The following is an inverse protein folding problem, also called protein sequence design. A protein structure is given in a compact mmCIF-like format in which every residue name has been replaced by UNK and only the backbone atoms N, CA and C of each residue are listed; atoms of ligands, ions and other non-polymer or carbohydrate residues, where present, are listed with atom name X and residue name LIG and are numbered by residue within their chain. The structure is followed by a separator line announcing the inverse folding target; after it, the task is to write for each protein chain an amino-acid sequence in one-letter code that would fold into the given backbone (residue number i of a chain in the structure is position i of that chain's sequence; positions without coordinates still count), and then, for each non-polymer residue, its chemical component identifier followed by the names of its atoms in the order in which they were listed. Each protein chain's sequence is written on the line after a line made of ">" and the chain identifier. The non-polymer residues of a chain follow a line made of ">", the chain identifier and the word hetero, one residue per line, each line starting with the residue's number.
data_IF_151217240408
#
_entry.id   IF_151217240408
#
_cell.length_a   1.000
_cell.length_b   1.000
_cell.length_c   1.000
_cell.angle_alpha   90.00
_cell.angle_beta   90.00
_cell.angle_gamma   90.00
#
_symmetry.space_group_name_H-M   'P 1'
#
loop_
_entity.id
_entity.type
_entity.pdbx_description
1 polymer ?
#
# COMPACT_ATOMS: atom_id res chain seq x y z
N UNK A 1 -11.91 6.83 -6.14
CA UNK A 1 -12.15 5.75 -5.44
C UNK A 1 -13.31 5.74 -4.26
N UNK A 2 -12.80 5.75 -3.02
CA UNK A 2 -13.16 5.68 -2.13
C UNK A 2 -13.49 7.50 -1.80
N UNK A 3 -12.85 8.48 -1.95
CA UNK A 3 -13.66 10.11 -1.89
C UNK A 3 -14.61 10.29 -2.65
N UNK A 4 -15.63 9.74 -3.74
CA UNK A 4 -16.38 9.85 -4.12
C UNK A 4 -17.52 8.64 -3.93
N UNK A 5 -17.47 7.85 -3.47
CA UNK A 5 -18.57 7.03 -2.92
C UNK A 5 -19.05 7.20 -1.68
N UNK A 6 -20.26 7.47 -1.88
CA UNK A 6 -21.40 8.07 -1.06
C UNK A 6 -21.36 7.32 0.78
N UNK A 7 -21.31 6.24 0.65
CA UNK A 7 -21.30 5.54 1.48
C UNK A 7 -19.30 4.66 2.16
N UNK A 8 -18.59 5.60 1.47
CA UNK A 8 -16.81 5.27 1.79
C UNK A 8 -17.14 5.95 3.42
N UNK A 9 -16.32 5.59 4.26
CA UNK A 9 -16.31 5.92 5.68
C UNK A 9 -14.80 6.19 5.80
N UNK A 10 -13.56 5.40 5.48
CA UNK A 10 -12.61 5.08 6.30
C UNK A 10 -11.54 5.53 5.15
N UNK A 11 -10.04 5.87 4.69
CA UNK A 11 -8.95 5.27 3.95
C UNK A 11 -7.86 4.80 4.90
N UNK A 12 -7.97 3.31 5.02
CA UNK A 12 -6.42 3.00 5.65
C UNK A 12 -5.20 3.24 5.23
N UNK A 13 -4.38 3.91 5.79
CA UNK A 13 -2.92 4.36 5.51
C UNK A 13 -1.43 3.96 6.32
N UNK A 14 -0.44 3.54 5.66
CA UNK A 14 0.69 3.50 6.18
C UNK A 14 1.70 4.61 5.49
N UNK A 15 2.35 4.75 5.71
CA UNK A 15 3.30 5.91 5.72
C UNK A 15 4.54 5.14 4.18
N UNK A 16 4.68 5.44 3.46
CA UNK A 16 5.52 5.10 2.45
C UNK A 16 7.15 5.49 2.52
N UNK A 17 7.65 4.32 2.60
CA UNK A 17 9.41 4.43 2.16
C UNK A 17 9.91 5.44 1.17
N UNK A 18 10.80 6.23 1.16
CA UNK A 18 11.56 6.83 0.04
C UNK A 18 11.57 6.26 -1.14
N UNK A 19 12.25 4.96 -0.72
CA UNK A 19 12.26 3.90 -2.26
C UNK A 19 10.86 3.31 -3.03
N UNK A 20 9.77 3.29 -2.20
CA UNK A 20 8.41 3.19 -2.81
C UNK A 20 7.89 4.81 -3.02
N UNK A 21 8.06 5.58 -2.74
CA UNK A 21 8.06 7.00 -3.52
C UNK A 21 8.52 7.10 -4.72
N UNK A 22 9.94 6.78 -4.86
CA UNK A 22 11.04 7.11 -5.78
C UNK A 22 10.59 6.03 -6.77
N UNK A 23 9.89 4.60 -6.92
CA UNK A 23 9.10 3.64 -7.76
C UNK A 23 7.89 4.55 -8.14
N UNK A 24 7.30 4.61 -6.88
CA UNK A 24 5.80 5.25 -7.54
C UNK A 24 5.97 7.05 -6.98
N UNK A 25 6.08 7.98 -7.93
CA UNK A 25 6.02 9.40 -7.98
C UNK A 25 4.68 9.96 -7.85
N UNK A 26 4.28 11.17 -7.05
CA UNK A 26 3.32 11.85 -7.04
C UNK A 26 1.92 10.68 -5.71
N UNK A 27 2.29 9.78 -4.95
CA UNK A 27 1.09 9.02 -4.29
C UNK A 27 1.25 10.17 -3.19
N UNK A 28 -0.43 9.77 -2.70
CA UNK A 28 -1.03 10.39 -1.96
C UNK A 28 -0.48 10.34 -0.78
N UNK A 29 -0.29 11.64 0.00
CA UNK A 29 0.23 11.21 1.42
C UNK A 29 -1.31 12.17 2.29
N UNK A 30 -1.81 11.46 3.56
CA UNK A 30 -2.56 12.54 4.42
C UNK A 30 -2.45 13.70 5.24
N UNK A 31 -3.36 14.64 4.39
CA UNK A 31 -2.93 15.92 5.25
C UNK A 31 -4.06 16.21 6.78
N UNK A 32 -3.35 16.75 7.54
CA UNK A 32 -4.29 16.70 8.76
C UNK A 32 -5.11 15.28 9.25
N UNK A 33 -4.59 14.26 8.71
CA UNK A 33 -5.65 13.55 8.65
C UNK A 33 -6.56 12.63 8.08
N UNK A 34 -6.16 13.70 6.27
CA UNK A 34 -7.23 13.67 5.31
C UNK A 34 -6.84 12.69 4.10
N UNK A 35 -7.20 12.24 3.04
CA UNK A 35 -6.79 11.96 2.21
C UNK A 35 -7.59 12.53 0.85
N UNK A 36 -6.68 13.14 0.17
CA UNK A 36 -7.59 13.97 -0.87
C UNK A 36 -7.06 13.57 -2.19
N UNK A 37 -8.34 13.54 -3.14
CA UNK A 37 -8.28 13.25 -4.45
C UNK A 37 -7.36 13.75 -5.13
N UNK A 38 -6.77 12.95 -6.16
CA UNK A 38 -5.68 13.51 -7.17
C UNK A 38 -6.54 14.27 -8.46
N UNK A 39 -5.79 15.33 -8.40
CA UNK A 39 -6.65 16.55 -9.41
C UNK A 39 -5.78 16.43 -11.22
N UNK A 40 -4.87 15.40 -11.20
CA UNK A 40 -3.80 14.76 -12.42
C UNK A 40 -5.47 14.17 -13.14
N UNK A 41 -5.37 14.11 -14.55
CA UNK A 41 -5.64 13.41 -15.17
C UNK A 41 -5.69 11.99 -15.02
N UNK A 42 -6.75 11.08 -14.90
CA UNK A 42 -6.20 9.32 -14.81
C UNK A 42 -6.03 8.89 -13.25
N UNK A 43 -5.09 7.86 -12.92
CA UNK A 43 -4.89 7.38 -11.30
C UNK A 43 -4.14 8.85 -10.60
N UNK A 44 -3.58 9.68 -11.09
CA UNK A 44 -2.71 10.49 -10.68
C UNK A 44 -1.27 10.26 -10.33
N UNK A 45 -1.06 9.03 -10.39
CA UNK A 45 0.57 8.22 -9.93
C UNK A 45 0.55 7.42 -10.71
N UNK A 46 1.83 7.35 -11.23
CA UNK A 46 2.95 6.47 -12.50
C UNK A 46 3.67 5.53 -11.68
N UNK A 47 4.61 4.52 -12.50
CA UNK A 47 5.88 3.98 -12.21
C UNK A 47 6.52 4.14 -13.20
N UNK A 48 8.18 5.08 -12.40
CA UNK A 48 9.13 4.82 -12.81
C UNK A 48 9.39 3.28 -13.19
N UNK A 49 9.84 2.79 -14.52
CA UNK A 49 10.36 1.57 -14.42
C UNK A 49 11.83 0.99 -14.55
N UNK A 50 12.60 2.52 -14.48
CA UNK A 50 13.84 2.37 -14.31
C UNK A 50 14.42 2.15 -12.75
N UNK A 51 13.52 3.11 -12.21
CA UNK A 51 14.12 2.69 -10.49
C UNK A 51 13.14 1.34 -10.18
N UNK A 52 12.39 0.83 -10.83
CA UNK A 52 11.91 -0.48 -10.26
C UNK A 52 12.60 -1.33 -10.36
N UNK A 53 13.56 -1.21 -11.66
CA UNK A 53 14.58 -2.64 -11.86
C UNK A 53 15.70 -2.67 -10.74
N UNK A 54 15.49 -1.63 -9.98
CA UNK A 54 17.10 -1.73 -8.45
C UNK A 54 16.20 -2.77 -7.56
N UNK A 55 14.71 -2.96 -7.71
CA UNK A 55 13.84 -3.23 -6.43
C UNK A 55 13.10 -4.38 -6.99
N UNK A 56 14.16 -5.86 -8.08
CA UNK A 56 14.00 -7.23 -8.18
C UNK A 56 12.94 -8.07 -6.96
N UNK A 57 12.17 -8.36 -7.33
CA UNK A 57 11.52 -9.53 -6.66
C UNK A 57 12.10 -10.30 -5.58
N UNK A 58 11.86 -10.21 -4.32
CA UNK A 58 12.81 -11.46 -3.14
C UNK A 58 11.80 -12.08 -2.58
N UNK A 59 12.23 -13.61 -2.58
CA UNK A 59 11.45 -14.60 -1.88
C UNK A 59 11.82 -14.12 -0.52
N UNK A 60 10.56 -14.73 -0.06
CA UNK A 60 9.97 -14.34 1.31
C UNK A 60 9.00 -15.65 1.91
N UNK A 61 9.17 -16.59 3.32
CA UNK A 61 8.31 -17.39 3.40
C UNK A 61 7.12 -17.25 4.31
N UNK A 62 6.69 -15.94 4.58
CA UNK A 62 5.57 -15.18 5.31
C UNK A 62 5.58 -16.17 6.31
N UNK A 63 6.39 -16.41 7.12
CA UNK A 63 5.94 -17.65 8.84
C UNK A 63 4.83 -17.17 9.33
N UNK A 64 4.79 -16.29 9.53
CA UNK A 64 3.49 -15.72 10.19
C UNK A 64 2.02 -16.16 9.77
N UNK A 65 1.82 -16.70 8.40
CA UNK A 65 0.83 -17.11 7.84
C UNK A 65 0.62 -18.56 8.28
N UNK A 66 1.37 -19.64 9.16
CA UNK A 66 1.68 -20.68 9.55
C UNK A 66 1.39 -20.74 10.92
N UNK A 67 0.33 -19.70 11.17
CA UNK A 67 -0.31 -19.71 12.75
C UNK A 67 -0.89 -20.90 13.06
N UNK A 68 -0.40 -21.04 14.93
CA UNK A 68 -0.87 -22.39 15.35
C UNK A 68 -1.39 -21.56 16.83
N UNK A 69 -2.70 -22.42 16.98
CA UNK A 69 -3.20 -22.44 18.92
C UNK A 69 -1.84 -22.76 19.70
N UNK A 70 -1.95 -22.86 20.87
CA UNK A 70 -0.77 -23.60 21.55
C UNK A 70 -1.07 -24.96 21.76
N UNK A 71 -1.97 -25.57 21.31
CA UNK A 71 -2.37 -26.64 20.90
C UNK A 71 -1.22 -27.81 20.00
N UNK A 72 -0.82 -26.77 19.09
CA UNK A 72 -0.69 -26.84 18.13
C UNK A 72 -1.39 -26.65 16.37
N UNK A 73 -3.04 -27.05 16.74
CA UNK A 73 -3.99 -26.84 16.23
C UNK A 73 -3.77 -25.45 14.38
N UNK A 74 -3.77 -25.62 13.54
CA UNK A 74 -3.56 -24.19 12.68
C UNK A 74 -4.92 -23.23 12.81
N UNK A 75 -4.79 -22.27 12.33
CA UNK A 75 -5.98 -20.85 12.88
C UNK A 75 -5.59 -20.40 11.51
N UNK A 76 -6.43 -19.59 11.24
CA UNK A 76 -6.85 -18.54 10.15
C UNK A 76 -5.51 -17.57 11.12
N UNK A 77 -4.61 -17.02 10.60
CA UNK A 77 -3.69 -15.99 10.93
C UNK A 77 -4.34 -14.48 11.82
#
# INVERSE_FOLDING_TARGET
>A
MNVHLHNAAIQEHVEYKENTQRVFPNAPEPRNGYLYAQEKPGIGVEMDVAAAKDFPVVYRPHEWTQSRLPDGTIHTP
#
